data_IF_212037262391
#
_entry.id   IF_212037262391
#
_cell.length_a   1.000
_cell.length_b   1.000
_cell.length_c   1.000
_cell.angle_alpha   90.00
_cell.angle_beta   90.00
_cell.angle_gamma   90.00
#
_symmetry.space_group_name_H-M   'P 1'
#
loop_
_entity.id
_entity.type
_entity.pdbx_description
1 polymer ?
#
# COMPACT_ATOMS: atom_id res chain seq x y z
N UNK A 1 -27.43 -10.70 -3.84
CA UNK A 1 -26.88 -11.50 -3.62
C UNK A 1 -25.54 -11.99 -3.75
N UNK A 2 -24.14 -12.46 -2.72
CA UNK A 2 -23.13 -13.03 -3.40
C UNK A 2 -22.84 -14.55 -4.49
N UNK A 3 -22.28 -14.13 -5.68
CA UNK A 3 -22.28 -15.35 -5.94
C UNK A 3 -21.70 -16.31 -5.39
N UNK A 4 -21.82 -17.92 -5.44
CA UNK A 4 -20.94 -18.66 -4.56
C UNK A 4 -19.93 -18.79 -5.23
N UNK A 5 -19.29 -18.52 -4.97
CA UNK A 5 -17.41 -18.97 -5.33
C UNK A 5 -17.37 -20.40 -5.16
N UNK A 6 -18.05 -20.77 -6.74
CA UNK A 6 -17.50 -22.01 -7.45
C UNK A 6 -16.07 -22.02 -6.77
N UNK A 7 -15.79 -23.33 -6.41
CA UNK A 7 -14.49 -23.71 -5.86
C UNK A 7 -14.01 -24.41 -6.61
N UNK A 8 -12.43 -24.63 -7.02
CA UNK A 8 -11.83 -24.79 -8.48
C UNK A 8 -11.24 -26.26 -8.09
N UNK A 9 -11.25 -26.75 -8.97
CA UNK A 9 -10.88 -27.59 -8.71
C UNK A 9 -9.03 -28.07 -8.02
N UNK A 10 -8.13 -26.85 -8.09
CA UNK A 10 -6.96 -27.42 -7.23
C UNK A 10 -7.53 -27.03 -5.68
N UNK A 11 -8.18 -26.04 -5.63
CA UNK A 11 -9.25 -25.55 -4.75
C UNK A 11 -9.02 -27.04 -3.64
N UNK A 12 -10.31 -27.99 -4.27
CA UNK A 12 -10.75 -28.88 -3.81
C UNK A 12 -9.64 -30.01 -3.46
N UNK A 13 -8.46 -30.00 -4.47
CA UNK A 13 -6.86 -31.01 -4.01
C UNK A 13 -6.40 -30.47 -2.93
N UNK A 14 -6.60 -28.99 -2.65
CA UNK A 14 -5.90 -28.93 -1.43
C UNK A 14 -6.52 -28.73 -0.44
N UNK A 15 -7.78 -28.74 -0.05
CA UNK A 15 -8.78 -29.58 1.09
C UNK A 15 -8.46 -30.96 1.03
N UNK A 16 -8.25 -31.70 0.35
CA UNK A 16 -7.76 -33.27 0.61
C UNK A 16 -6.35 -33.28 1.14
N UNK A 17 -5.74 -32.18 0.22
CA UNK A 17 -4.39 -32.74 0.80
C UNK A 17 -4.08 -31.78 2.62
N UNK A 18 -5.38 -30.56 3.32
CA UNK A 18 -5.43 -30.37 4.23
C UNK A 18 -5.57 -31.78 5.40
N UNK A 19 -6.96 -32.60 4.54
CA UNK A 19 -7.42 -33.56 5.57
C UNK A 19 -6.02 -34.50 5.97
N UNK A 20 -5.31 -34.92 4.59
CA UNK A 20 -4.16 -35.76 4.80
C UNK A 20 -3.42 -35.58 5.93
N UNK A 21 -2.73 -33.98 6.09
CA UNK A 21 -1.88 -33.45 7.17
C UNK A 21 -2.24 -33.73 8.26
N UNK A 22 -4.17 -33.61 8.29
CA UNK A 22 -4.46 -33.63 9.78
C UNK A 22 -4.78 -34.63 10.40
N UNK A 23 -4.37 -36.00 9.40
CA UNK A 23 -4.42 -37.09 9.72
C UNK A 23 -3.32 -37.99 9.92
N UNK A 24 -2.16 -36.87 9.66
CA UNK A 24 -0.36 -37.51 9.96
C UNK A 24 -0.33 -36.54 11.03
N UNK A 25 -1.23 -35.99 11.96
CA UNK A 25 -0.88 -35.71 12.96
C UNK A 25 -0.27 -34.19 12.88
N UNK A 26 -0.57 -33.31 12.05
CA UNK A 26 0.12 -31.99 11.44
C UNK A 26 -0.84 -30.74 12.13
N UNK A 27 -0.69 -30.22 12.05
CA UNK A 27 -1.89 -28.98 12.57
C UNK A 27 -1.16 -28.45 11.23
N UNK A 28 -2.17 -28.32 10.47
CA UNK A 28 -1.93 -27.26 9.27
C UNK A 28 -1.94 -25.24 9.98
N UNK A 29 -2.67 -25.07 10.84
CA UNK A 29 -2.14 -23.61 11.78
C UNK A 29 -1.89 -23.43 12.92
N UNK A 30 -0.79 -24.20 13.23
CA UNK A 30 -0.07 -23.88 14.76
C UNK A 30 0.06 -22.59 14.98
N UNK A 31 -0.66 -22.23 16.31
CA UNK A 31 -0.59 -21.34 16.67
C UNK A 31 0.93 -20.70 17.78
N UNK A 32 1.99 -21.97 17.67
CA UNK A 32 3.03 -21.33 18.50
C UNK A 32 4.12 -20.92 17.87
N UNK A 33 4.59 -20.11 18.74
CA UNK A 33 5.66 -19.62 18.25
C UNK A 33 6.77 -20.07 17.44
N UNK A 34 7.13 -19.23 16.08
CA UNK A 34 8.24 -19.83 15.28
C UNK A 34 9.28 -18.59 15.39
N UNK A 35 10.51 -19.42 16.05
CA UNK A 35 11.25 -18.45 17.11
C UNK A 35 12.31 -17.89 15.02
N UNK A 36 11.89 -17.18 14.35
CA UNK A 36 12.56 -16.55 13.27
C UNK A 36 13.82 -15.64 13.99
N UNK A 37 15.28 -15.73 13.06
CA UNK A 37 15.70 -15.34 13.78
C UNK A 37 16.59 -14.41 12.54
N UNK A 38 16.74 -14.53 11.41
CA UNK A 38 17.21 -13.65 10.58
C UNK A 38 15.99 -13.21 9.04
N UNK A 39 15.97 -12.65 8.35
CA UNK A 39 15.61 -12.66 7.40
C UNK A 39 16.31 -12.58 6.17
N UNK A 40 15.79 -13.03 4.61
CA UNK A 40 16.47 -13.41 3.20
C UNK A 40 17.20 -12.32 2.93
N UNK A 41 17.12 -10.99 2.82
CA UNK A 41 18.00 -10.20 2.46
C UNK A 41 19.09 -10.07 3.00
N UNK A 42 18.90 -9.84 4.62
CA UNK A 42 20.18 -10.09 5.33
C UNK A 42 20.97 -11.23 4.99
N UNK A 43 20.47 -12.25 5.01
CA UNK A 43 21.34 -13.26 4.73
C UNK A 43 21.87 -13.69 3.18
N UNK A 44 21.09 -12.60 2.40
CA UNK A 44 21.66 -12.47 1.04
C UNK A 44 23.14 -11.77 1.29
N UNK A 45 22.85 -10.14 1.91
CA UNK A 45 24.00 -9.49 2.18
C UNK A 45 24.99 -9.85 3.13
N UNK A 46 24.81 -10.24 3.72
CA UNK A 46 25.79 -10.82 4.92
C UNK A 46 26.12 -12.16 4.75
N UNK A 47 26.25 -12.81 4.13
CA UNK A 47 26.07 -14.28 3.79
C UNK A 47 27.61 -14.74 4.67
N UNK A 48 27.32 -15.79 5.43
CA UNK A 48 28.35 -16.44 5.92
C UNK A 48 28.35 -18.15 5.86
N UNK A 49 28.92 -18.73 5.42
CA UNK A 49 28.95 -20.26 5.33
C UNK A 49 28.86 -21.03 6.31
N UNK A 50 28.08 -21.95 6.39
CA UNK A 50 27.54 -22.94 7.16
C UNK A 50 26.47 -22.02 8.41
N UNK A 51 26.58 -20.98 8.64
CA UNK A 51 25.86 -19.88 9.52
C UNK A 51 24.44 -21.02 9.74
N UNK A 52 24.39 -20.92 11.29
CA UNK A 52 22.91 -21.77 11.38
C UNK A 52 21.58 -20.38 11.34
N UNK A 53 20.56 -21.25 10.98
CA UNK A 53 19.61 -19.89 10.55
C UNK A 53 17.85 -20.27 10.79
N UNK A 54 17.52 -19.78 11.04
CA UNK A 54 16.11 -19.95 11.61
C UNK A 54 15.27 -18.59 10.70
N UNK A 55 14.03 -19.23 9.47
CA UNK A 55 13.40 -18.18 8.73
C UNK A 55 12.41 -18.66 8.85
N UNK A 56 11.52 -18.13 8.28
CA UNK A 56 9.89 -18.65 7.77
C UNK A 56 9.62 -17.41 6.37
N UNK A 57 9.06 -18.34 5.51
CA UNK A 57 8.68 -17.51 4.26
C UNK A 57 7.70 -18.48 3.73
N UNK A 58 6.87 -17.83 2.97
CA UNK A 58 5.74 -18.45 1.50
C UNK A 58 6.64 -18.51 0.55
N UNK A 59 6.51 -20.08 0.61
CA UNK A 59 6.89 -20.89 -0.72
C UNK A 59 5.79 -19.83 -2.45
N UNK A 60 7.23 -19.61 -3.02
CA UNK A 60 6.84 -19.02 -4.53
C UNK A 60 6.90 -19.94 -5.77
N UNK A 61 8.02 -20.78 -4.92
CA UNK A 61 8.45 -21.75 -6.21
C UNK A 61 8.77 -23.19 -5.86
N UNK A 62 8.91 -24.02 -6.58
CA UNK A 62 9.56 -25.28 -6.08
C UNK A 62 9.85 -25.99 -7.53
N UNK A 63 11.10 -26.95 -7.15
CA UNK A 63 11.52 -28.29 -8.16
C UNK A 63 11.97 -29.17 -7.41
N UNK A 64 10.79 -30.26 -8.00
CA UNK A 64 11.59 -31.35 -6.91
C UNK A 64 11.99 -32.43 -8.37
N UNK A 65 13.39 -33.06 -7.45
CA UNK A 65 14.58 -33.86 -8.44
C UNK A 65 14.38 -34.88 -7.41
N UNK A 66 13.92 -35.63 -7.74
CA UNK A 66 14.24 -36.89 -6.57
C UNK A 66 14.22 -37.03 -5.53
N UNK A 67 15.40 -37.20 -4.68
CA UNK A 67 15.73 -36.73 -3.44
C UNK A 67 16.35 -35.81 -2.70
N UNK A 68 16.40 -35.02 -4.07
CA UNK A 68 16.77 -33.80 -3.65
C UNK A 68 15.61 -32.53 -4.22
N UNK A 69 15.23 -31.13 -4.13
CA UNK A 69 14.85 -30.41 -4.03
C UNK A 69 14.81 -28.54 -4.18
N UNK A 70 14.99 -28.08 -4.82
CA UNK A 70 15.65 -26.67 -4.90
C UNK A 70 13.69 -25.73 -4.31
N UNK A 71 13.50 -24.84 -3.42
CA UNK A 71 12.52 -24.39 -3.76
C UNK A 71 12.91 -22.48 -3.60
N UNK A 72 12.25 -21.70 -3.73
CA UNK A 72 12.30 -20.70 -3.23
C UNK A 72 11.26 -19.63 -2.44
N UNK A 73 11.51 -19.54 -0.82
CA UNK A 73 10.76 -18.66 -0.08
C UNK A 73 10.93 -17.10 -0.27
N UNK A 74 9.73 -16.26 0.05
CA UNK A 74 9.43 -15.28 0.31
C UNK A 74 8.82 -14.90 1.86
N UNK A 75 9.27 -14.31 2.09
CA UNK A 75 9.68 -13.40 3.42
C UNK A 75 9.42 -11.76 3.60
N UNK A 76 9.11 -11.30 4.61
CA UNK A 76 9.04 -9.56 4.84
C UNK A 76 9.80 -8.40 4.15
N UNK A 77 10.74 -9.38 3.25
CA UNK A 77 12.20 -8.71 3.16
C UNK A 77 12.76 -9.12 1.51
N UNK A 78 12.26 -10.28 1.42
CA UNK A 78 12.71 -10.43 -0.06
C UNK A 78 12.59 -12.07 -0.48
N UNK A 79 13.39 -12.42 -1.44
CA UNK A 79 12.78 -14.23 -1.72
C UNK A 79 14.80 -14.52 -1.43
N UNK A 80 14.21 -15.80 -1.05
CA UNK A 80 15.54 -16.92 -0.70
C UNK A 80 15.66 -18.19 -1.09
N UNK A 81 16.66 -18.55 -1.69
CA UNK A 81 16.53 -20.17 -2.41
C UNK A 81 17.06 -21.06 -0.74
N UNK A 82 15.86 -22.05 -1.15
CA UNK A 82 16.04 -23.19 0.17
C UNK A 82 16.36 -24.44 -0.61
N UNK A 83 17.21 -24.94 -0.22
CA UNK A 83 17.59 -26.43 -0.80
C UNK A 83 17.51 -28.08 0.01
N UNK A 84 16.39 -28.71 -0.11
CA UNK A 84 15.85 -29.73 0.69
C UNK A 84 17.05 -31.34 0.07
N UNK A 85 17.27 -32.08 1.18
CA UNK A 85 17.60 -32.77 0.94
C UNK A 85 17.41 -34.07 1.90
N UNK A 86 16.92 -35.13 1.28
CA UNK A 86 15.50 -36.18 1.86
C UNK A 86 16.53 -36.48 3.60
N UNK A 87 17.89 -36.84 3.01
CA UNK A 87 18.22 -37.84 4.00
C UNK A 87 18.75 -36.86 5.13
N UNK A 88 19.02 -35.45 4.68
CA UNK A 88 19.16 -34.55 6.12
C UNK A 88 18.11 -34.00 6.47
N UNK A 89 16.74 -34.34 5.80
CA UNK A 89 15.83 -33.88 7.30
C UNK A 89 15.48 -35.30 7.63
N UNK A 90 15.19 -36.47 7.37
CA UNK A 90 14.59 -37.07 7.02
C UNK A 90 16.09 -38.41 7.97
N UNK A 91 16.79 -38.27 9.09
CA UNK A 91 17.64 -38.77 9.33
C UNK A 91 17.65 -40.81 9.25
N UNK A 92 16.45 -40.82 10.15
CA UNK A 92 15.62 -42.33 10.21
C UNK A 92 15.57 -43.05 9.22
N UNK A 93 15.12 -44.10 8.83
CA UNK A 93 14.24 -44.76 7.60
C UNK A 93 13.12 -44.30 7.18
N UNK A 94 12.16 -43.90 7.85
CA UNK A 94 11.28 -42.92 7.94
C UNK A 94 11.71 -41.23 7.41
N UNK A 95 10.76 -41.61 5.93
CA UNK A 95 11.57 -40.78 4.55
C UNK A 95 10.15 -39.92 4.67
N UNK A 96 8.77 -39.95 5.54
CA UNK A 96 7.08 -39.56 5.29
C UNK A 96 7.82 -37.99 5.30
N UNK A 97 8.34 -37.26 6.11
CA UNK A 97 8.49 -35.80 6.32
C UNK A 97 8.79 -35.28 4.74
N UNK A 98 9.90 -35.89 4.37
CA UNK A 98 9.86 -35.66 2.87
C UNK A 98 9.55 -36.48 2.01
N UNK A 99 8.77 -37.40 1.64
CA UNK A 99 8.25 -37.87 0.16
C UNK A 99 6.98 -37.86 0.23
N UNK A 100 6.17 -37.91 1.68
CA UNK A 100 4.34 -37.35 1.76
C UNK A 100 4.38 -35.59 2.11
N UNK A 101 5.20 -35.25 3.27
CA UNK A 101 4.66 -33.71 3.70
C UNK A 101 5.37 -32.67 2.48
N UNK A 102 6.36 -32.69 2.18
CA UNK A 102 7.03 -31.76 1.94
C UNK A 102 7.07 -31.73 0.14
N UNK A 103 6.74 -33.21 -0.29
CA UNK A 103 6.19 -33.47 -1.97
C UNK A 103 5.39 -33.21 -2.15
N UNK A 104 4.09 -34.20 -1.74
CA UNK A 104 2.95 -34.11 -1.67
C UNK A 104 1.71 -33.31 -1.03
N UNK A 105 1.87 -32.99 0.20
CA UNK A 105 1.09 -32.30 0.79
C UNK A 105 1.04 -30.78 0.95
N UNK A 106 2.41 -29.94 0.76
CA UNK A 106 2.57 -28.72 0.56
C UNK A 106 2.58 -28.61 -0.83
N UNK A 107 2.18 -27.15 -1.07
CA UNK A 107 2.31 -26.46 -1.86
C UNK A 107 2.97 -25.37 -2.10
N UNK A 108 2.72 -24.34 -3.75
CA UNK A 108 3.23 -23.13 -3.72
C UNK A 108 1.88 -22.14 -2.90
N UNK A 109 2.49 -21.36 -2.10
CA UNK A 109 1.36 -20.27 -1.22
C UNK A 109 1.60 -20.72 0.43
N UNK A 110 2.09 -22.17 0.54
CA UNK A 110 1.76 -22.34 2.01
C UNK A 110 3.15 -21.66 2.45
N UNK A 111 2.64 -21.65 3.86
CA UNK A 111 4.09 -20.65 4.93
C UNK A 111 4.81 -21.38 5.56
N UNK A 112 6.47 -21.94 5.57
CA UNK A 112 6.94 -22.55 5.91
C UNK A 112 7.71 -21.97 7.03
N UNK A 113 8.38 -22.95 8.00
CA UNK A 113 9.47 -22.38 8.90
C UNK A 113 10.48 -23.36 8.27
N UNK A 114 12.02 -22.96 8.60
CA UNK A 114 13.13 -23.53 8.29
C UNK A 114 13.68 -23.26 9.16
N UNK A 115 14.37 -24.63 9.63
CA UNK A 115 15.65 -24.58 10.32
C UNK A 115 16.84 -25.39 9.41
N UNK A 116 18.25 -24.30 9.42
CA UNK A 116 18.77 -24.49 8.37
C UNK A 116 20.16 -24.05 8.61
N UNK A 117 21.37 -24.34 7.63
CA UNK A 117 22.44 -23.60 7.34
C UNK A 117 22.48 -23.10 6.19
N UNK A 118 23.39 -22.00 6.10
CA UNK A 118 23.74 -21.18 4.71
C UNK A 118 24.88 -22.11 4.30
N UNK A 119 24.98 -22.09 2.52
CA UNK A 119 26.05 -22.44 1.78
C UNK A 119 25.40 -21.82 0.38
N UNK A 120 26.63 -21.91 -0.49
CA UNK A 120 26.58 -21.30 -2.25
C UNK A 120 26.44 -22.76 -2.53
N UNK A 121 25.55 -22.67 -3.80
CA UNK A 121 25.88 -23.94 -4.83
C UNK A 121 26.36 -23.52 -5.63
N UNK A 122 26.97 -24.29 -6.77
CA UNK A 122 27.96 -24.65 -7.53
C UNK A 122 28.02 -23.21 -8.44
N UNK A 123 26.60 -22.57 -8.71
CA UNK A 123 26.72 -21.72 -9.41
C UNK A 123 26.86 -20.25 -8.74
N UNK A 124 27.01 -20.37 -8.04
CA UNK A 124 27.23 -18.97 -6.21
C UNK A 124 25.91 -18.54 -5.93
N UNK A 125 24.80 -19.12 -5.97
CA UNK A 125 23.96 -18.75 -5.48
C UNK A 125 23.75 -18.73 -4.18
N UNK A 126 23.45 -18.22 -3.27
CA UNK A 126 23.01 -18.07 -1.52
C UNK A 126 21.59 -18.65 -1.45
N UNK A 127 22.03 -19.91 -0.87
CA UNK A 127 20.94 -20.56 0.03
C UNK A 127 20.95 -21.58 1.08
N UNK A 128 19.97 -21.97 1.74
CA UNK A 128 19.80 -22.26 3.15
C UNK A 128 19.58 -24.03 2.87
N UNK A 129 20.52 -24.85 3.36
CA UNK A 129 20.75 -26.33 3.47
C UNK A 129 19.48 -26.31 4.41
N UNK A 130 18.20 -26.65 4.33
CA UNK A 130 17.24 -26.96 5.07
C UNK A 130 17.61 -28.40 5.63
N UNK A 131 17.76 -28.43 7.25
CA UNK A 131 17.78 -29.23 8.10
C UNK A 131 16.43 -30.28 8.67
N UNK A 132 15.22 -28.68 8.79
CA UNK A 132 14.44 -29.21 9.54
C UNK A 132 13.53 -28.09 9.02
N UNK A 133 12.26 -28.49 8.83
CA UNK A 133 11.21 -27.42 8.09
C UNK A 133 9.65 -27.86 9.26
N UNK A 134 8.86 -27.18 9.40
CA UNK A 134 7.35 -27.21 10.25
C UNK A 134 6.47 -26.04 9.21
N UNK A 135 5.70 -26.57 8.73
CA UNK A 135 4.33 -26.17 8.46
C UNK A 135 3.52 -25.34 8.75
N UNK A 136 3.89 -23.56 8.62
CA UNK A 136 3.32 -22.70 9.74
C UNK A 136 1.73 -22.18 9.15
N UNK A 137 1.20 -22.38 8.10
CA UNK A 137 -0.01 -22.10 7.20
C UNK A 137 -0.30 -22.37 6.00
N UNK A 138 -1.37 -23.69 5.65
CA UNK A 138 -1.64 -24.27 4.75
C UNK A 138 -2.13 -22.79 3.66
N UNK A 139 -2.20 -23.15 2.42
CA UNK A 139 -2.87 -22.40 1.81
C UNK A 139 -4.00 -23.09 0.74
N UNK A 140 -5.32 -22.84 1.02
CA UNK A 140 -6.54 -23.23 0.44
C UNK A 140 -6.31 -22.72 -1.44
N UNK A 141 -6.12 -21.74 -1.86
CA UNK A 141 -6.17 -20.75 -3.23
C UNK A 141 -4.83 -21.39 -3.96
N UNK A 142 -4.89 -21.61 -4.94
CA UNK A 142 -3.89 -21.20 -5.40
C UNK A 142 -3.38 -19.54 -5.81
N UNK A 143 -1.93 -19.31 -6.05
CA UNK A 143 -1.55 -18.08 -6.08
C UNK A 143 -1.11 -17.64 -7.80
N UNK A 144 -1.96 -16.64 -8.20
CA UNK A 144 -2.10 -16.27 -9.87
C UNK A 144 -0.87 -15.60 -10.10
N UNK A 145 0.36 -17.09 -9.88
CA UNK A 145 1.83 -16.48 -10.15
C UNK A 145 1.71 -16.43 -11.85
N UNK A 146 2.85 -15.41 -12.35
CA UNK A 146 2.83 -15.00 -13.94
C UNK A 146 3.63 -16.81 -14.37
N UNK A 147 3.23 -17.40 -15.25
CA UNK A 147 3.53 -18.12 -16.22
C UNK A 147 4.72 -17.74 -17.75
N UNK A 148 5.83 -18.36 -17.59
CA UNK A 148 6.61 -17.71 -18.36
C UNK A 148 6.73 -18.99 -19.57
N UNK A 149 6.36 -19.20 -20.83
CA UNK A 149 6.62 -20.20 -21.87
C UNK A 149 8.25 -20.72 -22.54
N UNK A 150 8.34 -20.97 -23.45
CA UNK A 150 9.68 -21.32 -23.37
C UNK A 150 10.35 -20.04 -24.45
N UNK A 151 9.64 -19.38 -24.65
CA UNK A 151 10.32 -18.15 -25.48
C UNK A 151 10.49 -16.49 -24.79
N UNK A 152 10.12 -17.20 -23.13
CA UNK A 152 10.58 -15.90 -21.98
C UNK A 152 8.96 -15.06 -22.12
N UNK A 153 8.31 -15.42 -22.69
CA UNK A 153 6.89 -14.57 -22.81
C UNK A 153 5.96 -14.56 -21.45
N UNK A 154 5.75 -13.65 -20.65
CA UNK A 154 4.60 -14.21 -19.53
C UNK A 154 3.35 -13.74 -19.96
N UNK A 155 2.80 -15.03 -18.89
CA UNK A 155 1.10 -15.11 -19.46
C UNK A 155 0.65 -14.93 -17.54
N UNK A 156 -0.66 -14.85 -17.70
CA UNK A 156 -1.70 -14.88 -16.34
C UNK A 156 -0.88 -14.21 -14.94
N UNK A 157 -0.57 -13.33 -15.20
CA UNK A 157 -0.07 -12.37 -14.53
C UNK A 157 -1.14 -11.43 -13.81
N UNK A 158 -0.79 -11.18 -12.49
CA UNK A 158 -2.03 -10.19 -11.58
C UNK A 158 -2.19 -9.46 -12.09
N UNK A 159 -2.29 -8.31 -12.98
CA UNK A 159 -2.57 -7.27 -13.86
C UNK A 159 -3.89 -6.52 -14.12
N UNK A 160 -4.70 -6.88 -13.90
CA UNK A 160 -6.56 -6.35 -13.59
C UNK A 160 -6.34 -5.36 -12.68
N UNK A 161 -6.44 -4.58 -12.69
CA UNK A 161 -6.67 -3.01 -11.73
C UNK A 161 -7.71 -3.22 -10.36
N UNK A 162 -8.95 -3.74 -11.40
CA UNK A 162 -10.04 -4.11 -10.03
C UNK A 162 -9.74 -5.31 -9.21
N UNK A 163 -9.37 -6.29 -9.88
CA UNK A 163 -9.01 -7.39 -8.86
C UNK A 163 -8.02 -7.68 -7.78
N UNK A 164 -6.76 -6.27 -8.47
CA UNK A 164 -5.93 -6.03 -7.73
C UNK A 164 -6.41 -5.18 -6.88
N UNK A 165 -6.88 -4.43 -6.80
CA UNK A 165 -8.35 -3.56 -5.32
C UNK A 165 -8.32 -4.12 -4.32
N UNK A 166 -9.48 -5.52 -5.61
CA UNK A 166 -10.42 -6.34 -4.74
C UNK A 166 -10.02 -7.48 -3.73
N UNK A 167 -8.72 -7.39 -3.92
CA UNK A 167 -7.65 -8.93 -3.59
C UNK A 167 -6.30 -8.42 -3.49
N UNK A 168 -6.16 -6.97 -2.97
CA UNK A 168 -4.80 -6.57 -2.58
C UNK A 168 -3.76 -7.17 -1.85
N UNK A 169 -4.31 -8.28 -0.95
CA UNK A 169 -3.20 -9.20 0.04
C UNK A 169 -2.60 -10.01 -0.70
N UNK A 170 -3.53 -10.56 -2.37
CA UNK A 170 -2.74 -11.25 -2.95
C UNK A 170 -2.16 -10.61 -3.78
N UNK A 171 -2.24 -9.42 -4.32
CA UNK A 171 -1.58 -8.32 -5.41
C UNK A 171 0.10 -8.07 -4.30
N UNK A 172 -0.18 -7.97 -3.08
CA UNK A 172 0.94 -7.79 -1.76
C UNK A 172 1.95 -9.11 -2.16
N UNK A 173 1.47 -10.07 -2.31
CA UNK A 173 1.77 -11.54 -2.64
C UNK A 173 2.98 -11.64 -3.41
N UNK A 174 2.55 -11.33 -4.95
CA UNK A 174 2.75 -11.59 -6.30
C UNK A 174 3.49 -10.42 -6.70
N UNK A 175 2.86 -8.99 -6.58
CA UNK A 175 3.28 -8.33 -7.09
C UNK A 175 4.90 -7.70 -5.85
N UNK A 176 5.70 -7.70 -5.79
CA UNK A 176 6.76 -7.26 -5.01
C UNK A 176 6.54 -5.38 -4.77
N UNK A 177 6.45 -5.09 -5.84
CA UNK A 177 7.34 -3.38 -5.51
C UNK A 177 5.59 -2.97 -5.30
N UNK A 178 4.63 -3.62 -4.86
CA UNK A 178 3.60 -3.04 -4.78
C UNK A 178 3.50 -2.53 -3.15
N UNK A 179 4.14 -3.34 -2.37
CA UNK A 179 4.63 -3.36 -1.18
C UNK A 179 5.35 -1.91 -0.41
N UNK A 180 5.47 -1.55 -1.45
CA UNK A 180 7.19 -0.41 -2.06
C UNK A 180 6.48 0.59 -1.36
N UNK A 181 5.04 0.87 -2.20
CA UNK A 181 4.40 2.11 -2.50
C UNK A 181 3.33 2.40 -0.94
N UNK A 182 2.97 1.16 -0.15
CA UNK A 182 2.81 1.56 0.84
C UNK A 182 4.06 1.95 2.17
N UNK A 183 5.11 1.19 2.00
CA UNK A 183 6.57 1.86 2.80
C UNK A 183 6.44 3.14 2.64
N UNK A 184 6.22 3.61 1.37
CA UNK A 184 6.78 4.68 0.98
C UNK A 184 5.50 6.03 1.63
N UNK A 185 4.66 5.31 1.75
CA UNK A 185 2.93 6.20 2.05
C UNK A 185 3.78 6.45 3.67
N UNK A 186 3.53 5.16 4.26
CA UNK A 186 4.07 5.44 6.00
C UNK A 186 4.88 6.42 6.31
N UNK A 187 5.89 6.03 5.27
CA UNK A 187 7.23 7.54 5.68
C UNK A 187 6.93 8.83 5.43
N UNK A 188 6.25 8.68 4.22
CA UNK A 188 5.39 10.60 3.85
C UNK A 188 4.94 10.73 5.05
N UNK A 189 3.69 10.29 5.70
CA UNK A 189 2.61 10.24 6.80
C UNK A 189 3.65 10.64 7.75
N UNK A 190 4.55 9.58 8.64
CA UNK A 190 5.74 10.30 9.24
C UNK A 190 6.76 11.55 9.22
N UNK A 191 7.35 11.59 7.96
CA UNK A 191 8.03 13.01 7.35
C UNK A 191 6.89 14.16 8.12
N UNK A 192 5.98 14.46 7.31
CA UNK A 192 5.01 15.43 7.44
C UNK A 192 4.86 15.34 9.53
N UNK A 193 4.62 14.31 9.57
CA UNK A 193 4.37 14.51 11.68
C UNK A 193 5.80 14.41 12.18
N UNK A 194 6.56 14.48 11.57
CA UNK A 194 7.77 14.99 12.25
C UNK A 194 8.04 16.07 11.92
N UNK A 195 8.41 16.74 10.33
CA UNK A 195 7.68 18.12 10.39
C UNK A 195 7.44 19.33 11.20
N UNK A 196 5.64 18.35 11.35
CA UNK A 196 4.86 19.28 12.21
C UNK A 196 5.23 19.42 13.59
N UNK A 197 5.65 18.76 14.30
CA UNK A 197 5.91 18.33 15.44
C UNK A 197 7.16 18.94 16.12
N UNK A 198 8.23 19.22 15.11
CA UNK A 198 9.17 19.79 15.32
C UNK A 198 8.86 21.67 15.55
N UNK A 199 7.79 22.36 14.70
CA UNK A 199 7.75 23.43 14.63
C UNK A 199 6.21 23.70 15.62
N UNK A 200 6.32 22.66 16.84
CA UNK A 200 5.26 22.92 17.87
C UNK A 200 3.94 23.10 17.85
N UNK A 201 3.25 22.21 16.64
CA UNK A 201 1.49 21.97 15.91
C UNK A 201 1.85 20.55 16.95
N UNK A 202 0.60 20.88 17.69
CA UNK A 202 0.17 19.40 18.64
C UNK A 202 -1.35 18.53 17.30
N UNK A 203 -0.29 17.30 17.11
CA UNK A 203 -1.92 16.29 16.46
C UNK A 203 -2.84 16.43 17.34
N UNK A 204 -3.96 16.36 16.83
CA UNK A 204 -5.32 16.23 17.39
C UNK A 204 -6.15 15.27 16.90
N UNK A 205 -7.07 14.78 17.35
CA UNK A 205 -8.70 14.00 16.85
C UNK A 205 -9.73 14.47 17.56
N UNK A 206 -10.41 15.00 15.92
CA UNK A 206 -11.42 15.46 16.01
C UNK A 206 -12.88 14.91 15.75
N UNK A 207 -14.23 15.02 16.06
CA UNK A 207 -15.20 13.77 15.74
C UNK A 207 -15.17 13.74 14.38
N UNK A 208 -15.55 12.51 14.12
CA UNK A 208 -15.95 11.83 12.95
C UNK A 208 -17.28 11.81 12.50
N UNK A 209 -18.09 11.32 13.70
CA UNK A 209 -19.45 11.95 13.71
C UNK A 209 -19.87 13.29 14.63
N UNK A 210 -20.63 13.99 13.61
CA UNK A 210 -21.00 15.59 13.53
C UNK A 210 -22.28 15.75 13.44
N UNK A 211 -23.04 16.43 14.25
CA UNK A 211 -24.84 17.03 14.36
C UNK A 211 -24.70 17.58 13.28
N UNK A 212 -23.81 18.31 12.88
CA UNK A 212 -23.91 19.45 11.31
C UNK A 212 -22.71 19.48 10.56
N UNK A 213 -22.74 18.88 9.38
CA UNK A 213 -21.54 18.44 8.24
C UNK A 213 -21.24 19.91 8.06
N UNK A 214 -20.00 20.45 8.22
CA UNK A 214 -19.65 21.85 7.39
C UNK A 214 -17.87 21.73 7.21
N UNK A 215 -17.63 22.61 6.76
CA UNK A 215 -16.21 22.51 6.38
C UNK A 215 -16.03 22.71 5.06
N UNK A 216 -16.68 22.14 4.00
CA UNK A 216 -17.15 21.92 2.90
C UNK A 216 -17.89 21.82 2.08
N UNK A 217 -18.01 21.89 0.38
CA UNK A 217 -19.10 21.46 -0.18
C UNK A 217 -18.77 20.58 -0.69
N UNK A 218 -19.31 19.46 0.57
CA UNK A 218 -19.94 18.05 0.02
C UNK A 218 -21.25 17.27 0.42
N UNK A 219 -21.52 15.85 0.13
CA UNK A 219 -22.44 16.10 -0.17
C UNK A 219 -22.09 14.68 1.18
N UNK A 220 -22.81 14.68 2.38
CA UNK A 220 -22.64 13.73 3.96
C UNK A 220 -23.19 12.14 3.33
N UNK A 221 -22.21 11.53 4.10
CA UNK A 221 -22.97 10.16 4.49
C UNK A 221 -23.48 10.50 5.76
N UNK A 222 -24.92 9.76 5.90
CA UNK A 222 -25.56 10.39 7.08
C UNK A 222 -25.92 8.64 7.57
N UNK A 223 -26.02 8.58 9.02
CA UNK A 223 -26.41 7.72 10.04
C UNK A 223 -27.07 8.26 11.16
N UNK A 224 -27.49 6.95 11.98
CA UNK A 224 -28.46 7.42 13.13
C UNK A 224 -28.06 6.93 14.82
N UNK A 225 -28.08 7.25 15.78
CA UNK A 225 -27.80 7.50 16.67
C UNK A 225 -29.29 6.83 17.35
N UNK A 226 -28.97 5.77 17.75
CA UNK A 226 -29.70 4.92 18.04
C UNK A 226 -30.75 4.95 19.55
N UNK A 227 -29.58 5.69 20.05
CA UNK A 227 -29.83 5.91 21.81
C UNK A 227 -30.53 7.36 21.84
N UNK A 228 -30.36 8.58 21.55
CA UNK A 228 -30.88 9.59 21.12
C UNK A 228 -31.64 10.08 19.99
N UNK A 229 -31.96 9.38 18.90
CA UNK A 229 -32.72 8.97 18.23
C UNK A 229 -32.56 10.17 16.99
N UNK A 230 -31.59 10.70 17.13
CA UNK A 230 -31.42 11.73 16.13
C UNK A 230 -30.35 11.22 14.44
N UNK A 231 -30.45 12.33 13.62
CA UNK A 231 -29.44 11.95 13.11
C UNK A 231 -27.86 12.26 13.15
N UNK A 232 -27.02 12.01 12.18
CA UNK A 232 -25.43 12.10 12.69
C UNK A 232 -24.92 12.19 11.09
N UNK A 233 -24.28 12.69 10.92
CA UNK A 233 -23.22 13.11 9.51
C UNK A 233 -21.45 12.11 10.07
N UNK A 234 -20.94 11.67 8.41
CA UNK A 234 -20.13 11.75 9.02
C UNK A 234 -19.68 12.63 8.24
N UNK A 235 -18.14 13.10 8.83
CA UNK A 235 -17.25 14.53 8.27
C UNK A 235 -17.17 14.30 7.59
N UNK A 236 -16.83 15.69 6.33
CA UNK A 236 -16.74 16.15 5.05
C UNK A 236 -15.51 16.85 5.20
N UNK A 237 -15.10 17.45 6.29
CA UNK A 237 -13.51 18.49 7.17
C UNK A 237 -13.48 18.08 8.06
N UNK A 238 -12.57 18.64 8.65
CA UNK A 238 -12.01 19.05 10.12
C UNK A 238 -12.17 20.38 10.43
N UNK A 239 -12.45 21.03 9.51
CA UNK A 239 -12.14 22.19 9.67
C UNK A 239 -12.65 23.11 11.01
N UNK A 240 -13.84 22.95 10.85
CA UNK A 240 -14.24 23.52 12.14
C UNK A 240 -14.01 23.62 13.40
N UNK A 241 -13.54 22.15 13.90
CA UNK A 241 -13.32 21.60 14.79
C UNK A 241 -11.87 22.06 15.64
N UNK A 242 -10.94 21.80 13.72
CA UNK A 242 -9.53 22.68 14.56
C UNK A 242 -9.80 24.09 14.93
N UNK A 243 -10.78 24.97 14.06
CA UNK A 243 -10.46 26.23 14.10
C UNK A 243 -11.34 26.28 15.44
N UNK A 244 -12.17 25.49 16.23
CA UNK A 244 -12.23 25.78 17.67
C UNK A 244 -11.61 25.52 18.70
N UNK A 245 -10.61 24.94 18.20
CA UNK A 245 -9.35 24.57 19.33
C UNK A 245 -8.39 25.45 19.12
N UNK A 246 -8.26 26.58 18.06
CA UNK A 246 -7.34 27.36 17.79
C UNK A 246 -8.51 28.64 18.54
N UNK A 247 -9.21 28.77 18.79
CA UNK A 247 -10.23 29.99 19.42
C UNK A 247 -10.14 29.40 20.53
N UNK A 248 -10.07 27.83 21.90
CA UNK A 248 -8.98 27.91 22.83
C UNK A 248 -8.18 28.08 23.03
N UNK A 249 -7.37 28.29 22.92
CA UNK A 249 -6.16 28.99 22.74
C UNK A 249 -4.58 27.95 22.24
N UNK A 250 -4.94 27.30 21.34
CA UNK A 250 -4.09 25.99 21.00
C UNK A 250 -3.36 27.33 19.71
N UNK A 251 -2.35 27.30 20.11
CA UNK A 251 -1.76 28.26 18.64
C UNK A 251 -1.45 27.29 17.20
N UNK A 252 -1.22 26.10 17.21
CA UNK A 252 -1.47 25.72 16.02
C UNK A 252 -1.84 23.71 16.24
N UNK A 253 -2.85 23.46 15.88
CA UNK A 253 -3.03 21.87 15.24
C UNK A 253 -2.85 21.36 14.30
N UNK A 254 -2.60 20.28 13.85
CA UNK A 254 -3.43 19.24 12.91
C UNK A 254 -3.88 18.13 13.03
N UNK A 255 -4.52 17.73 12.32
CA UNK A 255 -5.36 16.52 12.06
C UNK A 255 -4.92 15.46 10.88
N UNK A 256 -4.61 14.20 10.90
CA UNK A 256 -4.51 13.30 9.66
C UNK A 256 -6.02 13.07 9.80
N UNK A 257 -6.89 13.09 9.06
CA UNK A 257 -8.23 12.62 9.35
C UNK A 257 -8.35 11.42 8.36
N UNK A 258 -9.75 11.15 8.09
CA UNK A 258 -10.80 10.25 7.53
C UNK A 258 -12.26 11.25 7.40
N UNK A 259 -12.00 11.60 6.15
CA UNK A 259 -13.14 12.37 5.62
C UNK A 259 -14.24 11.79 4.97
N UNK A 260 -15.30 11.84 4.73
CA UNK A 260 -16.53 10.92 3.78
C UNK A 260 -16.91 12.09 3.17
N UNK A 261 -17.03 11.86 1.98
CA UNK A 261 -17.80 12.47 0.63
C UNK A 261 -18.66 11.74 -0.31
N UNK A 262 -20.03 11.65 -0.07
CA UNK A 262 -21.13 10.76 -0.74
C UNK A 262 -21.14 11.23 -2.22
N UNK A 263 -20.24 11.02 -2.79
CA UNK A 263 -20.01 11.35 -4.18
C UNK A 263 -19.97 10.22 -5.08
N UNK A 264 -19.54 10.60 -6.57
CA UNK A 264 -19.10 9.34 -7.71
C UNK A 264 -17.42 9.20 -7.17
N UNK A 265 -17.41 8.08 -7.94
CA UNK A 265 -16.10 7.29 -7.63
C UNK A 265 -15.34 7.94 -8.71
N UNK A 266 -13.97 7.82 -9.17
CA UNK A 266 -13.03 7.83 -10.00
C UNK A 266 -11.42 7.76 -9.63
N UNK A 267 -10.20 7.47 -10.31
CA UNK A 267 -8.92 7.67 -10.19
C UNK A 267 -8.73 8.49 -9.19
N UNK A 268 -9.08 9.46 -9.09
CA UNK A 268 -8.89 10.70 -8.11
C UNK A 268 -9.59 10.62 -6.78
N UNK A 269 -11.07 10.30 -6.72
CA UNK A 269 -12.14 10.63 -6.21
C UNK A 269 -12.17 9.23 -5.32
N UNK A 270 -12.28 9.36 -4.08
CA UNK A 270 -12.76 8.23 -3.08
C UNK A 270 -13.73 8.63 -2.38
N UNK A 271 -14.73 7.91 -2.08
CA UNK A 271 -15.37 7.99 -0.78
C UNK A 271 -15.42 8.51 0.35
N UNK A 272 -14.30 7.82 0.73
CA UNK A 272 -13.36 7.79 1.94
C UNK A 272 -12.04 7.92 1.34
N UNK A 273 -11.29 9.48 2.26
CA UNK A 273 -10.17 9.41 1.73
C UNK A 273 -9.10 10.20 3.37
N UNK A 274 -7.73 9.77 2.73
CA UNK A 274 -7.00 10.24 3.93
C UNK A 274 -6.41 11.69 3.48
N UNK A 275 -6.75 13.28 4.80
CA UNK A 275 -6.57 14.51 4.74
C UNK A 275 -5.63 14.70 5.03
N UNK A 276 -4.84 15.77 5.33
CA UNK A 276 -4.22 16.71 6.42
C UNK A 276 -4.51 17.96 6.41
N UNK A 277 -5.35 18.26 7.64
CA UNK A 277 -5.83 19.94 7.57
C UNK A 277 -4.70 20.48 9.11
N UNK A 278 -4.44 21.56 8.80
CA UNK A 278 -3.66 22.06 10.00
C UNK A 278 -4.02 23.67 10.10
N UNK A 279 -3.92 24.27 11.19
CA UNK A 279 -4.36 26.00 10.88
C UNK A 279 -3.44 26.29 12.35
N UNK A 280 -3.10 27.77 12.29
CA UNK A 280 -1.93 28.10 13.07
C UNK A 280 -2.65 29.44 13.12
N UNK A 281 -2.55 29.92 14.28
CA UNK A 281 -2.74 31.54 14.74
C UNK A 281 -1.25 32.42 14.24
N UNK A 282 -1.82 33.58 13.88
CA UNK A 282 -0.73 34.87 13.62
C UNK A 282 0.27 34.48 12.74
N UNK A 283 -0.17 34.04 11.52
CA UNK A 283 0.31 33.45 9.98
C UNK A 283 -0.49 34.18 9.19
N UNK A 284 -0.18 34.73 8.50
CA UNK A 284 -0.68 34.57 6.96
C UNK A 284 -0.85 33.64 5.49
N UNK A 285 -1.11 34.03 4.69
CA UNK A 285 -0.98 32.87 3.37
C UNK A 285 0.25 32.85 2.93
N UNK A 286 0.92 34.11 2.69
CA UNK A 286 2.42 33.64 2.58
C UNK A 286 3.34 33.11 3.60
N UNK A 287 3.33 32.79 4.65
CA UNK A 287 3.73 31.91 5.61
C UNK A 287 3.74 30.51 5.47
N UNK A 288 1.95 30.48 5.17
CA UNK A 288 1.51 28.85 4.45
C UNK A 288 2.30 28.47 3.75
N UNK A 289 2.15 29.40 2.06
CA UNK A 289 3.26 29.11 1.20
C UNK A 289 4.17 28.71 1.39
N UNK A 290 5.75 29.55 2.10
CA UNK A 290 7.00 28.74 2.45
C UNK A 290 6.73 27.76 3.36
N UNK A 291 5.87 27.29 4.67
CA UNK A 291 5.88 26.18 4.97
C UNK A 291 5.33 24.83 4.26
N UNK A 292 4.51 25.04 3.20
CA UNK A 292 3.80 23.80 2.09
C UNK A 292 5.24 23.72 1.49
N UNK A 293 5.81 24.55 1.03
CA UNK A 293 7.13 24.23 -0.11
C UNK A 293 8.10 23.92 0.96
N UNK A 294 8.52 24.18 2.21
CA UNK A 294 9.70 23.60 2.73
C UNK A 294 9.06 22.02 3.17
N UNK A 295 7.67 21.48 3.76
CA UNK A 295 7.07 20.40 4.14
C UNK A 295 7.03 19.65 2.58
N UNK A 296 7.11 19.70 1.50
CA UNK A 296 6.96 18.99 0.64
C UNK A 296 8.67 18.45 0.35
N UNK A 297 9.08 19.53 -0.03
CA UNK A 297 10.98 18.96 -0.20
C UNK A 297 11.50 18.65 0.84
N UNK A 298 10.58 18.82 1.74
CA UNK A 298 11.34 17.29 3.23
C UNK A 298 10.70 16.29 2.94
N UNK A 299 9.40 16.06 2.29
CA UNK A 299 8.92 14.80 2.27
C UNK A 299 9.63 14.16 1.06
N UNK A 300 9.86 14.86 -0.09
CA UNK A 300 10.51 14.24 -1.28
C UNK A 300 12.09 13.63 -0.75
N UNK A 301 12.79 15.00 0.29
CA UNK A 301 14.04 14.27 -0.02
C UNK A 301 13.82 13.10 1.13
N UNK A 302 13.38 12.78 1.92
CA UNK A 302 13.48 11.81 2.76
C UNK A 302 12.64 10.70 2.23
N UNK A 303 11.69 10.47 1.39
CA UNK A 303 11.28 9.32 0.60
C UNK A 303 12.30 8.94 -0.21
N UNK A 304 12.80 10.05 -1.25
CA UNK A 304 13.55 9.56 -2.73
C UNK A 304 15.07 9.87 -2.88
N UNK A 305 15.84 10.47 -1.80
CA UNK A 305 16.99 10.97 -1.72
C UNK A 305 17.35 12.28 -2.34
N UNK A 306 16.37 12.91 -2.92
CA UNK A 306 16.60 13.70 -4.09
C UNK A 306 15.05 14.81 -4.18
N UNK A 307 15.66 15.63 -4.11
CA UNK A 307 14.10 16.90 -4.67
C UNK A 307 13.61 17.02 -6.28
N UNK A 308 14.40 16.04 -7.04
CA UNK A 308 13.67 15.89 -8.15
C UNK A 308 13.76 14.29 -8.66
N UNK A 309 12.23 14.19 -8.99
CA UNK A 309 11.70 13.09 -9.38
C UNK A 309 10.78 12.89 -10.77
N UNK A 310 10.86 11.70 -11.60
CA UNK A 310 10.44 11.79 -12.80
C UNK A 310 9.09 10.51 -12.89
N UNK A 311 8.06 11.54 -13.50
CA UNK A 311 6.95 10.68 -13.28
C UNK A 311 6.29 11.39 -14.62
N UNK A 312 5.65 10.12 -14.87
CA UNK A 312 5.56 9.84 -16.54
C UNK A 312 6.20 10.31 -17.54
N UNK A 313 7.59 10.28 -17.83
CA UNK A 313 8.42 10.78 -18.64
C UNK A 313 8.62 12.07 -18.36
N UNK A 314 8.23 13.03 -17.38
CA UNK A 314 8.33 14.08 -17.15
C UNK A 314 8.86 14.40 -15.83
N UNK A 315 10.46 15.25 -15.55
CA UNK A 315 11.26 15.34 -14.63
C UNK A 315 10.51 17.02 -14.06
N UNK A 316 10.17 16.35 -12.75
CA UNK A 316 9.57 17.33 -11.75
C UNK A 316 10.09 17.38 -9.93
N UNK A 317 10.32 19.18 -10.33
CA UNK A 317 11.30 19.07 -9.22
C UNK A 317 10.46 19.55 -8.06
N UNK A 318 11.15 19.34 -6.75
CA UNK A 318 10.17 19.41 -5.59
C UNK A 318 11.15 20.77 -4.56
N UNK A 319 12.41 20.78 -5.04
CA UNK A 319 13.19 22.23 -4.35
C UNK A 319 12.43 23.50 -4.76
N UNK A 320 12.41 23.66 -3.19
CA UNK A 320 11.69 25.37 -2.93
C UNK A 320 12.97 26.79 -3.33
N UNK A 321 12.89 27.54 -3.22
CA UNK A 321 11.46 27.84 -3.47
C UNK A 321 10.21 27.23 -4.68
N UNK A 322 8.64 27.81 -4.82
CA UNK A 322 8.29 27.23 -6.00
C UNK A 322 7.80 28.55 -6.43
N UNK A 323 7.48 28.61 -8.01
CA UNK A 323 6.88 29.60 -8.44
C UNK A 323 5.70 30.11 -8.05
N UNK A 324 5.33 31.44 -7.95
CA UNK A 324 4.05 31.83 -7.32
C UNK A 324 3.56 32.47 -8.76
N UNK A 325 2.16 32.38 -9.20
CA UNK A 325 1.45 33.15 -9.68
C UNK A 325 0.45 33.21 -9.18
N UNK A 326 -0.22 34.26 -10.15
CA UNK A 326 -1.76 34.25 -9.71
C UNK A 326 -2.63 33.61 -10.62
N UNK A 327 -4.09 33.34 -10.59
CA UNK A 327 -4.50 32.35 -11.09
C UNK A 327 -5.11 33.27 -12.90
N UNK A 328 -4.73 34.46 -12.78
CA UNK A 328 -5.05 35.43 -14.15
C UNK A 328 -4.11 34.74 -14.59
N UNK A 329 -2.12 35.42 -14.28
CA UNK A 329 -1.24 35.06 -14.93
C UNK A 329 -0.67 33.98 -15.18
N UNK A 330 -1.46 33.10 -14.85
CA UNK A 330 -1.69 31.24 -14.95
C UNK A 330 -2.24 31.33 -16.50
N UNK A 331 -3.34 31.30 -16.19
CA UNK A 331 -4.28 31.52 -17.39
C UNK A 331 -3.99 31.99 -18.27
N UNK A 332 -3.38 33.08 -18.56
CA UNK A 332 -2.54 33.98 -19.20
C UNK A 332 -1.24 33.07 -19.86
N UNK A 333 -0.74 32.68 -19.15
CA UNK A 333 0.65 31.46 -19.23
C UNK A 333 0.22 30.27 -19.99
N UNK A 334 -0.25 29.55 -19.40
CA UNK A 334 -0.65 28.30 -20.08
C UNK A 334 -1.64 28.35 -21.13
N UNK A 335 -2.86 29.13 -21.23
CA UNK A 335 -3.52 29.29 -22.77
C UNK A 335 -3.72 30.32 -23.57
N UNK A 336 -2.55 31.27 -23.57
CA UNK A 336 -2.37 32.40 -24.29
C UNK A 336 -3.64 32.97 -23.72
N UNK A 337 -4.23 33.24 -23.35
CA UNK A 337 -5.93 34.12 -22.87
C UNK A 337 -5.70 35.30 -22.33
N UNK A 338 -5.53 36.46 -22.30
CA UNK A 338 -5.66 37.89 -21.41
C UNK A 338 -6.52 38.28 -20.68
N UNK A 339 -7.26 37.50 -19.31
CA UNK A 339 -8.22 37.94 -19.13
C UNK A 339 -8.74 38.98 -17.81
N UNK A 340 -7.24 39.35 -18.11
CA UNK A 340 -7.66 40.60 -16.67
C UNK A 340 -8.33 41.49 -16.60
N UNK A 341 -8.99 42.12 -17.83
CA UNK A 341 -9.73 43.34 -18.00
C UNK A 341 -11.13 42.73 -19.09
N UNK A 342 -11.29 41.56 -19.06
CA UNK A 342 -12.74 40.37 -19.84
C UNK A 342 -13.69 40.82 -18.83
N UNK A 343 -14.54 41.53 -19.00
CA UNK A 343 -16.27 40.68 -18.50
C UNK A 343 -16.93 39.82 -18.87
N UNK A 344 -17.96 39.47 -18.20
CA UNK A 344 -18.61 38.47 -17.90
C UNK A 344 -18.61 37.71 -19.87
N UNK A 345 -19.40 38.45 -20.40
CA UNK A 345 -19.68 38.07 -21.66
C UNK A 345 -18.35 37.86 -22.56
N UNK A 346 -17.06 38.26 -22.24
CA UNK A 346 -15.70 38.13 -22.87
C UNK A 346 -15.04 36.79 -22.66
N UNK A 347 -15.51 36.67 -21.17
CA UNK A 347 -15.58 35.34 -20.90
C UNK A 347 -16.07 34.19 -20.61
N UNK A 348 -17.43 34.13 -21.02
CA UNK A 348 -18.34 32.94 -21.56
C UNK A 348 -17.91 32.82 -23.13
N UNK A 349 -17.14 33.71 -24.42
CA UNK A 349 -16.76 33.70 -25.40
C UNK A 349 -15.59 32.48 -25.23
N UNK A 350 -14.75 33.16 -24.17
CA UNK A 350 -13.43 32.06 -23.83
C UNK A 350 -13.51 30.80 -23.24
N UNK A 351 -14.41 30.47 -22.98
CA UNK A 351 -14.95 29.23 -21.99
C UNK A 351 -15.52 28.19 -23.61
N UNK A 352 -16.22 28.64 -24.40
CA UNK A 352 -16.75 28.05 -25.64
C UNK A 352 -15.60 27.54 -26.38
N UNK A 353 -14.86 28.99 -26.28
CA UNK A 353 -13.44 28.58 -27.49
C UNK A 353 -12.88 27.02 -26.99
N UNK A 354 -12.42 27.54 -25.56
CA UNK A 354 -11.70 26.33 -24.79
C UNK A 354 -12.69 25.32 -24.53
N UNK A 355 -14.13 24.93 -24.79
CA UNK A 355 -14.84 23.76 -24.74
C UNK A 355 -15.10 23.53 -23.34
N UNK A 356 -15.37 24.76 -22.55
CA UNK A 356 -15.57 24.45 -21.01
C UNK A 356 -17.07 24.40 -21.13
N UNK A 357 -17.41 23.72 -20.57
CA UNK A 357 -18.85 23.58 -20.06
C UNK A 357 -19.30 25.01 -19.40
N UNK A 358 -20.43 25.84 -19.34
CA UNK A 358 -20.84 26.97 -18.61
C UNK A 358 -22.66 26.94 -18.83
N UNK A 359 -23.03 27.84 -17.19
CA UNK A 359 -24.50 27.50 -17.72
C UNK A 359 -24.86 29.21 -17.12
N UNK A 360 -25.69 29.66 -17.10
CA UNK A 360 -26.29 30.91 -17.08
C UNK A 360 -26.07 31.17 -15.72
N UNK A 361 -26.35 30.51 -14.76
CA UNK A 361 -25.97 30.93 -13.24
C UNK A 361 -24.24 31.22 -12.89
N UNK A 362 -23.14 31.19 -14.17
CA UNK A 362 -22.26 31.36 -13.59
C UNK A 362 -22.17 32.63 -13.47
N UNK A 363 -21.69 33.46 -12.68
CA UNK A 363 -21.14 34.55 -12.58
C UNK A 363 -19.46 34.37 -13.13
N UNK A 364 -19.24 35.91 -13.31
CA UNK A 364 -17.42 36.20 -13.59
C UNK A 364 -16.63 35.37 -12.50
N UNK A 365 -16.16 35.40 -11.64
CA UNK A 365 -15.52 34.64 -10.60
C UNK A 365 -16.01 33.25 -10.94
N UNK A 366 -16.70 32.70 -11.12
CA UNK A 366 -16.50 31.10 -11.69
C UNK A 366 -16.47 30.90 -12.98
N UNK A 367 -16.93 31.77 -13.64
CA UNK A 367 -16.02 31.81 -15.17
C UNK A 367 -14.24 31.68 -15.25
N UNK A 368 -13.72 32.39 -14.25
CA UNK A 368 -12.64 32.33 -14.00
C UNK A 368 -11.98 31.17 -13.02
N UNK A 369 -12.81 30.74 -12.03
CA UNK A 369 -12.42 29.42 -11.50
C UNK A 369 -12.82 28.18 -12.35
#
# INVERSE_FOLDING_TARGET
MPKQLQVTEQEKIRREKLEELKKLGINPYPAELFPVNNFSSKLIEDFEDKQEVIIAGRIMSRRIQGNASFAEIQDSKGRIQIYFNRDEICKTEDKTKYNVVYKKLLDIGDIIGIKGSMFKTKVGEVTVLVKDFTLLNKALRPLPLPKVDSEGNEYDSFTDLEQRYRQRYVDLIVNSHVKDTFIKRTKIINTIRGFLNDRSYLEVETPILQPIPGGATAKPFITHHNALDIPLYLRISDELFLKKLIVGGFEAVYEFSRDFRNEGMDKNHNPEFTILELYVAYKDYFWMMELTESLIEKVCLEVNNKTEIEFDSKSISFKAPYERISIIEAIKKFTNYDISNMNESELRLICNEMSIEVDDSMGEGKLID
#
